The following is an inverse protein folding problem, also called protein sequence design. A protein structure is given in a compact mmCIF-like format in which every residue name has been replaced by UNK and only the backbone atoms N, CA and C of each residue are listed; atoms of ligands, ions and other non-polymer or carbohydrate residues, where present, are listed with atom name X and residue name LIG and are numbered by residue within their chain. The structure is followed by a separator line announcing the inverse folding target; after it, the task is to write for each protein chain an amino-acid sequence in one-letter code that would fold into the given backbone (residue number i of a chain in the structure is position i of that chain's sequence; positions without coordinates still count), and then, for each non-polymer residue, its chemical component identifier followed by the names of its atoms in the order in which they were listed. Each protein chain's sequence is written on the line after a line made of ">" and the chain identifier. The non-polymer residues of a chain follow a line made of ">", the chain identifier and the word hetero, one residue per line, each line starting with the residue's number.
data_IF_595298810837
#
_entry.id   IF_595298810837
#
_cell.length_a   1.000
_cell.length_b   1.000
_cell.length_c   1.000
_cell.angle_alpha   90.00
_cell.angle_beta   90.00
_cell.angle_gamma   90.00
#
_symmetry.space_group_name_H-M   'P 1'
#
loop_
_entity.id
_entity.type
_entity.pdbx_description
1 polymer ?
#
# COMPACT_ATOMS: atom_id res chain seq x y z
N UNK A 1 21.24 -7.49 2.93
CA UNK A 1 19.55 -6.74 2.38
C UNK A 1 18.88 -6.50 3.90
N UNK A 2 18.54 -5.00 4.35
CA UNK A 2 17.94 -4.73 5.25
C UNK A 2 16.23 -5.52 5.15
N UNK A 3 15.58 -6.04 6.04
CA UNK A 3 14.25 -6.60 6.60
C UNK A 3 13.95 -6.28 7.80
N UNK A 4 13.23 -4.88 7.66
CA UNK A 4 12.53 -4.58 9.13
C UNK A 4 11.34 -3.69 9.27
N UNK A 5 10.83 -3.01 10.46
CA UNK A 5 9.83 -2.34 10.10
C UNK A 5 9.97 -0.74 9.54
N UNK A 6 8.82 -0.22 8.98
CA UNK A 6 8.60 0.74 8.22
C UNK A 6 9.00 1.99 9.02
N UNK A 7 9.85 2.35 8.79
CA UNK A 7 9.97 4.16 8.93
C UNK A 7 9.39 5.03 8.30
N UNK A 8 9.81 6.32 9.03
CA UNK A 8 9.16 7.53 8.11
C UNK A 8 10.08 8.00 6.97
N UNK A 9 10.30 8.76 5.58
CA UNK A 9 11.22 8.46 4.86
C UNK A 9 12.08 9.25 5.19
N UNK A 10 11.81 10.49 6.18
CA UNK A 10 13.23 10.90 6.66
C UNK A 10 13.91 10.21 8.18
N UNK A 11 13.41 9.42 8.63
CA UNK A 11 14.11 8.50 9.49
C UNK A 11 15.15 7.33 8.30
N UNK A 12 14.10 6.71 7.42
CA UNK A 12 14.99 5.95 6.46
C UNK A 12 16.51 6.74 5.97
N UNK A 13 16.07 8.14 5.44
CA UNK A 13 17.45 8.66 5.43
C UNK A 13 18.57 8.91 6.28
N UNK A 14 17.76 9.29 6.88
CA UNK A 14 19.13 9.51 8.23
C UNK A 14 20.19 7.75 8.32
N UNK A 15 19.29 6.46 8.71
CA UNK A 15 19.56 5.47 8.97
C UNK A 15 20.42 5.16 7.13
N UNK A 16 19.91 5.90 6.04
CA UNK A 16 20.92 5.10 5.11
C UNK A 16 22.11 5.92 5.52
N UNK A 17 21.93 7.17 5.77
CA UNK A 17 23.65 7.47 6.05
C UNK A 17 24.81 7.54 6.58
N UNK A 18 24.04 7.26 7.78
CA UNK A 18 24.31 6.24 8.91
C UNK A 18 25.16 5.02 8.50
N UNK A 19 24.59 4.07 7.55
CA UNK A 19 25.08 3.06 7.01
C UNK A 19 26.25 3.25 6.13
N UNK A 20 26.14 4.33 5.39
CA UNK A 20 26.82 4.36 4.53
C UNK A 20 28.53 4.93 4.94
N UNK A 21 28.01 5.98 5.93
CA UNK A 21 29.05 6.28 6.61
C UNK A 21 30.05 4.76 7.34
N UNK A 22 29.63 3.65 8.23
CA UNK A 22 30.24 2.81 7.98
C UNK A 22 30.49 1.61 7.43
N UNK A 23 30.04 2.46 5.76
CA UNK A 23 30.58 1.25 4.69
C UNK A 23 29.60 0.19 4.02
N UNK A 24 28.36 0.44 4.83
CA UNK A 24 27.36 -0.66 4.49
C UNK A 24 26.19 -0.04 3.28
N UNK A 25 25.81 -0.45 2.34
CA UNK A 25 24.90 0.14 1.26
C UNK A 25 23.43 -0.89 1.39
N UNK A 26 22.20 0.17 1.44
CA UNK A 26 21.54 -0.43 1.22
C UNK A 26 20.66 -0.80 -0.71
N UNK A 27 20.03 -1.60 -0.47
CA UNK A 27 19.75 -2.15 -1.84
C UNK A 27 18.30 -1.07 -2.62
N UNK A 28 17.92 -0.71 -1.76
CA UNK A 28 16.93 0.38 -1.49
C UNK A 28 17.53 2.04 -1.18
N UNK A 29 17.20 2.94 -2.35
CA UNK A 29 17.92 4.07 -1.15
C UNK A 29 16.63 4.65 -1.08
N UNK A 30 17.17 5.97 -0.36
CA UNK A 30 16.22 6.67 0.78
C UNK A 30 14.76 7.36 -0.51
N UNK A 31 15.57 7.82 -1.40
CA UNK A 31 14.44 8.65 -2.91
C UNK A 31 13.38 7.13 -3.13
N UNK A 32 14.16 6.35 -3.34
CA UNK A 32 13.05 4.77 -4.15
C UNK A 32 12.28 4.65 -2.42
N UNK A 33 12.43 4.31 -1.36
CA UNK A 33 12.12 4.29 -0.38
C UNK A 33 11.05 5.48 -0.36
N UNK A 34 11.15 6.57 -0.11
CA UNK A 34 9.76 7.29 -0.03
C UNK A 34 8.97 7.07 -1.53
N UNK A 35 9.55 7.08 -2.75
CA UNK A 35 8.47 6.92 -3.43
C UNK A 35 7.56 5.58 -3.22
N UNK A 36 8.03 4.31 -3.07
CA UNK A 36 7.59 3.02 -2.59
C UNK A 36 6.40 3.50 -1.73
N UNK A 37 6.64 3.74 -0.47
CA UNK A 37 6.09 3.73 0.80
C UNK A 37 4.95 4.48 1.04
N UNK A 38 5.26 5.92 -0.14
CA UNK A 38 4.07 6.76 0.10
C UNK A 38 3.29 6.49 -1.43
N UNK A 39 2.35 5.86 -0.70
CA UNK A 39 1.27 5.70 -2.05
C UNK A 39 1.18 6.56 -3.30
N UNK A 40 1.59 7.38 -2.87
CA UNK A 40 0.93 9.05 -3.57
C UNK A 40 1.72 9.31 -4.55
N UNK A 41 3.15 9.10 -4.76
CA UNK A 41 4.20 8.91 -5.45
C UNK A 41 4.22 7.57 -6.24
N UNK A 42 3.39 6.91 -5.99
CA UNK A 42 3.30 5.45 -7.17
C UNK A 42 2.33 5.46 -8.16
N UNK A 43 1.19 6.25 -7.41
CA UNK A 43 -0.15 6.59 -8.50
C UNK A 43 -0.25 6.96 -9.45
N UNK A 44 0.66 7.97 -10.05
CA UNK A 44 0.71 8.05 -11.58
C UNK A 44 1.09 7.17 -12.32
N UNK A 45 1.75 6.22 -12.16
CA UNK A 45 2.20 5.11 -12.30
C UNK A 45 1.09 4.21 -12.60
N UNK A 46 0.51 3.86 -11.92
CA UNK A 46 -0.48 2.35 -11.48
C UNK A 46 -1.83 2.91 -11.98
N UNK A 47 -2.34 4.82 -11.85
CA UNK A 47 -3.83 5.36 -11.58
C UNK A 47 -4.23 4.36 -12.52
N UNK A 48 -4.25 3.86 -13.84
CA UNK A 48 -4.99 3.06 -14.41
C UNK A 48 -5.29 1.78 -14.31
N UNK A 49 -4.48 0.77 -13.01
CA UNK A 49 -5.47 -0.08 -12.56
C UNK A 49 -5.33 -0.14 -11.29
N UNK A 50 -5.74 1.36 -10.19
CA UNK A 50 -5.84 1.04 -9.03
C UNK A 50 -7.57 2.52 -9.01
N UNK A 51 -7.51 2.72 -8.04
CA UNK A 51 -8.76 3.03 -7.67
C UNK A 51 -8.43 4.28 -7.50
N UNK A 52 -9.81 5.58 -7.99
CA UNK A 52 -9.30 7.21 -8.70
C UNK A 52 -8.90 7.36 -6.89
N UNK A 53 -8.23 8.49 -6.73
CA UNK A 53 -7.58 9.09 -5.63
C UNK A 53 -7.37 10.65 -5.74
N UNK A 54 -7.65 11.25 -4.52
CA UNK A 54 -7.13 12.39 -4.47
C UNK A 54 -5.96 12.89 -3.33
N UNK A 55 -5.16 14.07 -2.93
CA UNK A 55 -4.42 14.10 -2.33
C UNK A 55 -4.83 15.57 -1.75
N UNK A 56 -4.56 15.47 -0.38
CA UNK A 56 -4.98 16.65 0.50
C UNK A 56 -3.81 17.03 1.72
N UNK A 57 -3.20 18.01 1.61
CA UNK A 57 -2.63 18.87 3.03
C UNK A 57 -2.64 18.25 4.36
N UNK A 58 -1.92 18.12 4.98
CA UNK A 58 -2.38 17.68 6.44
C UNK A 58 -3.43 19.52 6.93
N UNK A 59 -4.34 18.58 7.91
CA UNK A 59 -5.20 19.70 8.73
C UNK A 59 -6.01 20.57 7.17
N UNK A 60 -6.44 20.20 6.18
CA UNK A 60 -7.22 20.95 5.22
C UNK A 60 -8.69 20.28 5.20
N UNK A 61 -9.40 21.42 5.64
CA UNK A 61 -10.97 20.78 5.57
C UNK A 61 -11.70 20.35 4.41
N UNK A 62 -12.10 19.37 4.01
CA UNK A 62 -12.42 18.61 3.10
C UNK A 62 -13.86 18.70 2.70
N UNK A 63 -14.43 18.87 1.89
CA UNK A 63 -15.53 18.92 1.55
C UNK A 63 -16.34 17.89 1.33
N UNK A 64 -17.08 17.45 1.76
CA UNK A 64 -17.55 15.86 2.22
C UNK A 64 -18.88 15.59 1.07
N UNK A 65 -19.44 16.52 0.57
CA UNK A 65 -20.29 16.17 -0.72
C UNK A 65 -19.67 16.48 -1.73
N UNK A 66 -18.19 17.09 -2.31
CA UNK A 66 -17.36 17.38 -3.24
C UNK A 66 -17.15 15.75 -3.09
N UNK A 67 -16.43 15.08 -1.74
CA UNK A 67 -15.73 13.74 -2.13
C UNK A 67 -16.82 12.63 -2.14
N UNK A 68 -18.03 12.37 -1.93
CA UNK A 68 -19.14 11.79 -2.13
C UNK A 68 -19.09 11.77 -3.62
N UNK A 69 -19.74 13.01 -3.97
CA UNK A 69 -20.34 13.40 -5.63
C UNK A 69 -19.10 12.96 -6.74
N UNK A 70 -17.78 12.92 -6.32
CA UNK A 70 -16.62 12.61 -6.86
C UNK A 70 -16.18 10.81 -6.84
N UNK A 71 -16.82 10.21 -5.67
CA UNK A 71 -16.05 9.25 -5.41
C UNK A 71 -16.95 7.78 -4.79
N UNK A 72 -18.25 8.36 -4.24
CA UNK A 72 -19.61 7.28 -4.04
C UNK A 72 -18.88 7.46 -2.72
N UNK A 73 -18.34 6.35 -2.29
CA UNK A 73 -18.05 5.62 -1.56
C UNK A 73 -16.44 5.70 -1.21
N UNK A 74 -15.71 6.33 -0.34
CA UNK A 74 -14.39 6.22 -0.47
C UNK A 74 -14.03 5.83 1.01
N UNK A 75 -12.33 6.00 1.65
CA UNK A 75 -11.81 5.88 2.75
C UNK A 75 -10.42 6.69 2.33
N UNK A 76 -10.60 7.33 4.17
CA UNK A 76 -9.34 7.89 4.58
C UNK A 76 -8.18 7.02 4.58
N UNK A 77 -6.95 7.60 4.16
CA UNK A 77 -5.59 7.12 4.44
C UNK A 77 -4.50 7.76 4.69
N UNK A 78 -3.36 8.44 5.75
CA UNK A 78 -2.29 8.84 5.57
C UNK A 78 -1.46 8.08 3.97
N UNK A 79 -0.60 8.95 3.72
CA UNK A 79 -0.13 8.86 2.49
C UNK A 79 0.68 7.04 2.27
N UNK A 80 0.66 6.59 3.86
CA UNK A 80 1.09 5.62 3.44
C UNK A 80 -0.12 3.91 3.93
N UNK A 81 -0.88 4.35 5.45
CA UNK A 81 -1.62 3.99 6.02
C UNK A 81 -3.06 4.25 6.39
N UNK A 82 -4.15 3.50 6.67
CA UNK A 82 -5.07 3.63 7.10
C UNK A 82 -5.65 3.58 8.53
N UNK A 83 -6.27 4.05 8.79
CA UNK A 83 -6.77 3.85 10.17
C UNK A 83 -7.16 1.78 10.02
N UNK A 84 -6.82 0.98 11.20
CA UNK A 84 -7.20 -0.26 11.31
C UNK A 84 -7.51 -0.88 12.77
N UNK A 85 -8.74 -1.53 13.23
CA UNK A 85 -8.63 -2.55 14.21
C UNK A 85 -8.98 -1.27 15.24
N UNK A 86 -9.80 0.18 15.11
CA UNK A 86 -10.06 0.66 16.03
C UNK A 86 -11.84 1.20 15.39
N UNK A 87 -12.64 1.73 15.73
CA UNK A 87 -13.75 2.19 15.72
C UNK A 87 -13.81 2.97 14.50
N UNK A 88 -13.05 3.66 13.75
CA UNK A 88 -12.67 4.24 12.68
C UNK A 88 -13.33 3.38 11.07
N UNK A 89 -14.39 4.67 10.80
CA UNK A 89 -15.00 3.86 9.60
C UNK A 89 -13.74 3.09 8.61
N UNK A 90 -14.16 1.73 8.00
CA UNK A 90 -13.77 1.32 6.54
C UNK A 90 -13.74 2.36 5.53
N UNK A 91 -14.64 2.79 5.37
CA UNK A 91 -15.32 3.75 4.36
C UNK A 91 -16.30 4.56 4.21
N UNK A 92 -16.49 5.50 4.07
CA UNK A 92 -17.36 6.74 3.72
C UNK A 92 -18.86 7.05 2.73
N UNK A 93 -19.78 6.92 3.16
CA UNK A 93 -20.61 6.88 2.03
C UNK A 93 -21.48 8.38 1.63
N UNK A 94 -23.26 7.89 1.11
CA UNK A 94 -23.52 9.54 0.82
C UNK A 94 -24.55 9.54 2.54
N UNK A 95 -24.42 8.69 3.55
CA UNK A 95 -25.09 9.09 4.40
C UNK A 95 -24.38 9.96 5.43
N UNK A 96 -22.93 10.21 5.34
CA UNK A 96 -22.18 10.96 6.33
C UNK A 96 -22.36 12.49 5.86
N UNK A 97 -22.48 13.00 6.97
CA UNK A 97 -22.67 14.68 7.26
C UNK A 97 -21.52 15.56 7.05
N UNK A 98 -21.25 16.36 6.75
CA UNK A 98 -19.83 17.43 6.72
C UNK A 98 -19.57 17.44 8.68
N UNK A 99 -19.87 17.14 9.20
CA UNK A 99 -20.05 17.24 11.15
C UNK A 99 -19.38 16.35 11.54
N UNK A 100 -19.85 15.08 11.40
CA UNK A 100 -19.15 13.71 11.61
C UNK A 100 -17.96 13.46 10.59
N UNK A 101 -18.17 13.59 9.35
CA UNK A 101 -16.74 13.28 8.86
C UNK A 101 -15.89 14.39 9.39
N UNK A 102 -15.91 15.72 9.54
CA UNK A 102 -15.03 16.63 10.27
C UNK A 102 -14.41 15.93 11.58
N UNK A 103 -15.32 15.68 12.75
CA UNK A 103 -15.48 14.68 13.58
C UNK A 103 -14.43 13.43 13.64
N UNK A 104 -14.84 12.72 12.76
CA UNK A 104 -13.88 11.31 12.26
C UNK A 104 -12.25 12.10 11.50
N UNK A 105 -12.43 12.85 11.17
CA UNK A 105 -10.77 13.70 10.65
C UNK A 105 -9.78 13.90 12.03
N UNK A 106 -10.47 14.43 12.67
CA UNK A 106 -9.81 14.53 14.27
C UNK A 106 -9.52 12.69 14.89
N UNK A 107 -10.40 12.79 14.60
CA UNK A 107 -10.30 11.13 15.06
C UNK A 107 -8.85 10.08 15.03
N UNK A 108 -9.32 10.49 12.96
CA UNK A 108 -7.98 9.81 12.18
C UNK A 108 -6.57 10.53 12.37
N UNK A 109 -6.59 12.05 13.01
CA UNK A 109 -5.70 12.70 13.31
C UNK A 109 -4.52 11.49 14.49
N UNK A 110 -5.74 11.64 15.69
CA UNK A 110 -5.58 10.90 16.72
C UNK A 110 -4.81 9.64 16.93
N UNK A 111 -5.69 8.82 16.18
CA UNK A 111 -5.05 7.40 16.29
C UNK A 111 -3.66 7.26 14.88
N UNK A 112 -3.79 7.96 14.38
CA UNK A 112 -2.55 7.83 13.48
C UNK A 112 -1.31 8.65 14.23
N UNK A 113 -1.07 9.76 15.17
CA UNK A 113 -0.59 9.89 16.18
C UNK A 113 1.01 10.38 15.05
N UNK A 114 1.71 10.02 16.20
CA UNK A 114 3.48 9.90 15.44
C UNK A 114 3.30 8.93 13.88
N UNK A 115 2.48 7.83 13.76
CA UNK A 115 2.62 7.10 12.76
C UNK A 115 2.14 8.23 11.63
N UNK A 116 1.41 9.51 11.51
CA UNK A 116 1.20 9.52 10.53
C UNK A 116 2.03 10.49 9.39
N UNK A 117 2.05 9.89 8.08
CA UNK A 117 3.21 9.88 7.24
C UNK A 117 2.40 11.10 5.92
N UNK A 118 3.45 12.45 5.11
CA UNK A 118 2.84 12.92 4.41
C UNK A 118 1.90 13.92 4.94
N UNK A 119 0.68 13.46 3.76
CA UNK A 119 -0.17 14.48 3.99
C UNK A 119 -1.73 13.61 4.01
N UNK A 120 -3.15 14.15 3.56
CA UNK A 120 -4.27 12.55 3.97
C UNK A 120 -4.39 12.35 1.77
N UNK A 121 -4.93 11.25 1.88
CA UNK A 121 -4.65 10.49 0.84
C UNK A 121 -6.50 10.33 0.68
N UNK A 122 -7.62 10.87 0.42
CA UNK A 122 -9.26 9.98 -0.27
C UNK A 122 -8.83 9.16 -1.76
N UNK A 123 -9.14 8.34 -1.14
CA UNK A 123 -9.46 7.23 -2.43
C UNK A 123 -10.64 6.51 -2.18
N UNK A 124 -11.07 6.31 -3.38
CA UNK A 124 -12.60 5.39 -3.92
C UNK A 124 -12.11 3.94 -3.09
N UNK A 125 -13.64 3.98 -2.38
CA UNK A 125 -13.60 2.39 -1.71
C UNK A 125 -14.56 1.49 -2.87
N UNK A 126 -13.92 -0.05 -3.22
CA UNK A 126 -14.58 -0.75 -3.98
C UNK A 126 -14.46 -1.86 -3.12
N UNK A 127 -15.78 -2.84 -3.70
CA UNK A 127 -15.99 -3.80 -2.82
C UNK A 127 -14.55 -4.94 -3.75
N UNK A 128 -14.41 -5.53 -2.61
CA UNK A 128 -12.97 -6.78 -2.97
C UNK A 128 -14.34 -8.15 -2.93
N UNK A 129 -13.87 -8.88 -4.22
CA UNK A 129 -14.42 -9.93 -4.30
C UNK A 129 -13.72 -11.04 -3.14
N UNK A 130 -14.81 -11.69 -2.69
CA UNK A 130 -14.32 -12.78 -1.15
C UNK A 130 -14.44 -14.30 -1.72
N UNK A 131 -14.01 -14.99 -1.11
CA UNK A 131 -13.98 -16.33 -0.92
C UNK A 131 -13.84 -16.93 0.13
N UNK A 132 -14.87 -17.66 0.43
CA UNK A 132 -15.26 -18.19 2.11
C UNK A 132 -14.98 -16.93 3.04
N UNK A 133 -15.35 -16.08 2.86
CA UNK A 133 -15.55 -14.41 3.86
C UNK A 133 -14.14 -13.92 3.53
N UNK A 134 -13.13 -14.52 2.83
CA UNK A 134 -11.88 -13.65 2.92
C UNK A 134 -11.49 -13.23 1.44
N UNK A 135 -11.65 -11.60 0.99
CA UNK A 135 -11.08 -11.17 0.09
C UNK A 135 -9.87 -11.67 -0.71
N UNK A 136 -9.86 -11.73 -1.90
CA UNK A 136 -9.20 -12.27 -2.83
C UNK A 136 -7.89 -11.35 -3.10
N UNK A 137 -6.71 -11.40 -2.87
CA UNK A 137 -5.36 -10.48 -2.46
C UNK A 137 -4.27 -11.51 -3.08
N UNK A 138 -3.37 -10.59 -3.35
CA UNK A 138 -2.26 -11.03 -3.30
C UNK A 138 -1.14 -9.93 -3.63
N UNK A 139 -0.36 -10.38 -2.69
CA UNK A 139 1.52 -9.57 -2.74
C UNK A 139 2.46 -9.91 -3.46
N UNK A 140 2.98 -9.68 -4.66
CA UNK A 140 4.43 -9.91 -5.22
C UNK A 140 5.28 -8.88 -4.90
N UNK A 141 6.54 -9.46 -4.86
CA UNK A 141 7.71 -8.97 -4.51
C UNK A 141 8.68 -8.58 -5.91
N UNK A 142 8.90 -8.03 -6.37
CA UNK A 142 9.72 -7.21 -7.36
C UNK A 142 11.15 -6.44 -6.93
N UNK A 143 12.34 -7.90 -7.44
CA UNK A 143 13.66 -7.44 -7.54
C UNK A 143 14.18 -7.54 -8.71
N UNK A 144 14.69 -6.65 -8.72
CA UNK A 144 15.64 -5.46 -10.17
C UNK A 144 14.70 -5.63 -10.99
N UNK A 145 13.87 -5.44 -11.19
CA UNK A 145 12.87 -5.43 -12.29
C UNK A 145 12.22 -6.77 -12.82
N UNK A 146 12.39 -7.92 -11.77
CA UNK A 146 11.80 -9.35 -11.91
C UNK A 146 10.94 -9.50 -10.84
N UNK A 147 9.55 -9.99 -11.51
CA UNK A 147 8.76 -10.65 -10.57
C UNK A 147 9.40 -11.93 -9.20
N UNK A 148 9.33 -11.93 -8.36
CA UNK A 148 10.50 -12.73 -7.37
C UNK A 148 8.94 -13.66 -6.93
N UNK A 149 8.44 -13.31 -6.03
CA UNK A 149 7.62 -14.37 -5.74
C UNK A 149 5.73 -13.91 -5.60
N UNK A 150 4.94 -14.54 -5.72
CA UNK A 150 3.56 -14.32 -5.39
C UNK A 150 3.16 -14.27 -4.53
N UNK A 151 2.64 -14.18 -3.36
CA UNK A 151 2.04 -14.41 -1.95
C UNK A 151 0.48 -14.14 -1.89
N UNK A 152 -0.93 -15.20 -1.23
CA UNK A 152 -1.53 -14.60 -1.15
C UNK A 152 -1.95 -13.95 0.11
N UNK A 153 -3.06 -13.72 0.43
CA UNK A 153 -2.91 -13.40 1.69
C UNK A 153 -3.26 -14.51 3.02
N UNK A 154 -3.07 -14.06 3.92
CA UNK A 154 -3.18 -14.60 5.27
C UNK A 154 -4.84 -14.77 4.70
N UNK A 155 -5.12 -16.77 5.54
CA UNK A 155 -6.33 -17.38 5.51
C UNK A 155 -7.23 -17.20 4.36
N UNK A 156 -6.10 -16.62 3.19
CA UNK A 156 -7.27 -16.95 2.13
C UNK A 156 -7.44 -18.20 0.99
N UNK A 157 -8.55 -18.79 0.51
CA UNK A 157 -8.85 -19.72 0.52
C UNK A 157 -7.67 -20.38 -1.15
N UNK A 158 -6.99 -21.18 -1.20
CA UNK A 158 -6.71 -21.82 -2.42
C UNK A 158 -7.18 -22.00 -3.85
N UNK A 159 -8.33 -22.12 -3.64
CA UNK A 159 -9.48 -21.74 -4.31
C UNK A 159 -9.44 -20.37 -5.16
N UNK A 160 -8.90 -18.89 -4.59
CA UNK A 160 -8.72 -18.01 -5.18
C UNK A 160 -7.99 -18.24 -6.74
N UNK A 161 -8.81 -17.25 -7.52
CA UNK A 161 -7.62 -17.42 -8.74
C UNK A 161 -6.63 -16.19 -8.76
N UNK A 162 -5.81 -16.26 -9.03
CA UNK A 162 -4.14 -15.48 -8.84
C UNK A 162 -4.32 -14.13 -10.07
N UNK A 163 -3.81 -13.22 -9.83
CA UNK A 163 -3.79 -11.52 -10.71
C UNK A 163 -3.28 -11.96 -12.11
N UNK A 164 -3.81 -11.65 -13.25
CA UNK A 164 -3.12 -12.31 -14.93
C UNK A 164 -1.90 -11.84 -15.04
N UNK A 165 -0.95 -12.66 -15.05
CA UNK A 165 0.43 -12.61 -15.15
C UNK A 165 0.73 -11.39 -16.18
N UNK A 166 -0.23 -10.61 -17.60
CA UNK A 166 0.34 -9.85 -18.04
C UNK A 166 0.01 -8.18 -16.91
N UNK A 167 -0.72 -8.16 -16.10
CA UNK A 167 -1.29 -7.41 -15.04
C UNK A 167 0.38 -7.16 -14.06
N UNK A 168 0.92 -8.06 -13.96
CA UNK A 168 1.85 -8.16 -12.82
C UNK A 168 3.35 -7.90 -13.46
N UNK A 169 3.71 -8.39 -15.04
CA UNK A 169 4.61 -8.14 -15.73
C UNK A 169 4.51 -6.16 -16.26
N UNK A 170 3.10 -5.67 -16.74
CA UNK A 170 3.06 -4.30 -16.64
C UNK A 170 3.72 -3.43 -15.94
N UNK A 171 3.65 -3.39 -14.29
CA UNK A 171 4.09 -3.02 -13.06
C UNK A 171 5.33 -3.87 -12.34
N UNK A 172 6.48 -3.86 -13.36
CA UNK A 172 8.10 -4.73 -13.14
C UNK A 172 8.74 -3.47 -12.46
N UNK A 173 8.29 -2.38 -13.49
CA UNK A 173 9.57 -1.07 -13.83
C UNK A 173 8.94 0.36 -12.35
N UNK A 174 9.10 -0.22 -11.25
CA UNK A 174 8.68 0.69 -10.79
C UNK A 174 9.76 1.70 -9.77
N UNK A 175 10.82 1.70 -10.24
CA UNK A 175 12.13 2.23 -10.21
C UNK A 175 12.62 2.38 -9.11
N UNK A 176 12.69 1.01 -8.71
CA UNK A 176 13.29 0.62 -7.38
C UNK A 176 13.69 -1.08 -7.47
N UNK A 177 14.73 -1.07 -6.84
CA UNK A 177 15.63 -2.26 -6.98
C UNK A 177 14.41 -3.22 -6.23
N UNK A 178 14.02 -3.19 -5.16
CA UNK A 178 13.19 -4.20 -4.40
C UNK A 178 12.09 -3.50 -3.69
N UNK A 179 10.49 -3.15 -4.83
CA UNK A 179 9.33 -3.28 -4.21
C UNK A 179 8.25 -4.17 -4.17
N UNK A 180 7.12 -3.93 -3.61
CA UNK A 180 5.90 -4.60 -3.54
C UNK A 180 4.93 -4.02 -4.35
N UNK A 181 3.85 -4.61 -4.90
CA UNK A 181 2.46 -4.42 -5.04
C UNK A 181 1.64 -5.50 -4.78
N UNK A 182 0.32 -4.89 -4.25
CA UNK A 182 -0.76 -5.83 -3.91
C UNK A 182 -1.80 -5.66 -4.41
N UNK A 183 -2.26 -6.67 -5.08
CA UNK A 183 -3.62 -6.92 -6.19
C UNK A 183 -4.46 -7.38 -5.49
N UNK A 184 -6.02 -7.25 -5.74
CA UNK A 184 -6.64 -7.75 -4.93
C UNK A 184 -7.94 -7.72 -6.73
N UNK A 185 -8.75 -8.73 -6.19
CA UNK A 185 -10.16 -9.03 -7.25
C UNK A 185 -11.39 -8.18 -7.14
N UNK A 186 -11.75 -7.71 -7.84
CA UNK A 186 -13.24 -7.14 -8.01
C UNK A 186 -14.16 -8.16 -7.77
N UNK A 187 -15.24 -7.73 -7.84
CA UNK A 187 -16.63 -8.62 -7.45
C UNK A 187 -17.09 -8.90 -9.37
N UNK A 188 -16.54 -7.91 -9.78
CA UNK A 188 -16.74 -8.09 -11.60
C UNK A 188 -15.58 -9.06 -12.23
N UNK A 189 -14.95 -9.66 -11.83
CA UNK A 189 -13.60 -10.59 -11.47
C UNK A 189 -12.26 -10.07 -12.15
N UNK A 190 -12.44 -8.32 -12.81
CA UNK A 190 -11.66 -7.28 -12.94
C UNK A 190 -9.90 -7.13 -11.72
N UNK A 191 -8.77 -7.18 -12.41
CA UNK A 191 -8.53 -6.79 -10.60
C UNK A 191 -7.90 -5.91 -10.92
N UNK A 192 -7.23 -5.07 -9.45
CA UNK A 192 -6.56 -3.59 -9.17
C UNK A 192 -5.51 -4.01 -8.85
N UNK A 193 -4.66 -2.97 -8.36
CA UNK A 193 -3.61 -2.65 -7.56
C UNK A 193 -4.25 -1.41 -6.51
N UNK A 194 -4.24 -2.17 -5.32
CA UNK A 194 -4.40 -1.76 -3.67
C UNK A 194 -3.49 -0.92 -2.98
N UNK A 195 -2.44 -1.90 -3.15
CA UNK A 195 -1.41 -0.98 -2.42
C UNK A 195 -0.06 -0.91 -2.97
N UNK A 196 0.75 -0.54 -2.66
CA UNK A 196 2.69 -0.52 -3.13
C UNK A 196 3.01 -0.36 -1.53
N UNK A 197 4.56 -0.70 -1.79
CA UNK A 197 6.10 -0.84 -0.85
C UNK A 197 7.24 -0.89 -1.25
N UNK A 198 7.70 -0.34 -0.45
CA UNK A 198 9.42 -0.82 -0.80
C UNK A 198 9.11 -2.19 -0.12
N UNK A 199 10.13 -2.97 -1.00
CA UNK A 199 10.76 -4.79 -0.63
C UNK A 199 10.71 -5.02 1.27
N UNK A 200 11.65 -3.97 1.43
CA UNK A 200 12.46 -4.37 2.34
C UNK A 200 11.81 -4.12 3.86
N UNK A 201 10.21 -3.78 3.71
CA UNK A 201 9.92 -3.43 5.16
C UNK A 201 8.16 -4.22 4.93
N UNK A 202 8.18 -4.15 3.56
CA UNK A 202 6.62 -5.34 3.16
C UNK A 202 6.98 -6.58 3.58
N UNK A 203 5.75 -6.93 4.62
CA UNK A 203 5.87 -8.50 5.75
C UNK A 203 5.57 -9.31 4.55
N UNK A 204 5.98 -10.83 4.77
CA UNK A 204 5.65 -12.29 4.23
C UNK A 204 3.91 -12.49 4.86
N UNK A 205 3.25 -12.43 3.50
CA UNK A 205 1.67 -12.58 3.94
C UNK A 205 1.06 -13.74 4.29
N UNK A 206 2.18 -14.73 3.58
CA UNK A 206 1.98 -16.28 3.42
C UNK A 206 3.41 -17.02 4.27
N UNK A 207 3.34 -17.26 5.29
CA UNK A 207 4.13 -17.65 6.02
C UNK A 207 5.01 -19.04 5.82
N UNK A 208 4.08 -19.78 5.19
CA UNK A 208 4.46 -21.15 4.47
C UNK A 208 5.51 -21.13 3.12
N UNK A 209 5.59 -19.77 3.04
CA UNK A 209 6.54 -19.52 1.60
C UNK A 209 8.43 -18.77 1.95
N UNK A 210 8.05 -18.40 3.67
CA UNK A 210 9.09 -17.54 3.85
C UNK A 210 10.72 -18.21 3.78
N UNK A 211 10.56 -19.41 3.72
CA UNK A 211 11.70 -19.82 3.65
C UNK A 211 12.41 -19.81 1.80
N UNK A 212 11.42 -19.60 1.17
CA UNK A 212 11.14 -19.91 -0.65
C UNK A 212 11.53 -18.19 -0.77
N UNK A 213 11.12 -17.38 0.25
CA UNK A 213 11.49 -15.85 -0.13
C UNK A 213 13.09 -15.73 0.16
N UNK A 214 13.58 -16.19 1.39
CA UNK A 214 14.73 -15.69 1.48
C UNK A 214 15.69 -17.00 0.61
N UNK A 215 15.25 -18.09 0.44
CA UNK A 215 16.55 -18.41 -0.86
C UNK A 215 16.22 -17.48 -2.05
N UNK A 216 15.45 -17.22 -2.51
CA UNK A 216 15.25 -16.44 -3.89
C UNK A 216 16.33 -15.07 -3.59
N UNK A 217 16.11 -14.62 -2.49
CA UNK A 217 17.08 -13.13 -2.10
C UNK A 217 18.13 -13.97 -2.28
N UNK A 218 18.96 -15.09 -1.72
CA UNK A 218 20.13 -15.31 -1.50
C UNK A 218 20.52 -15.54 -2.84
N UNK A 219 19.57 -16.17 -3.77
CA UNK A 219 20.32 -16.86 -5.61
C UNK A 219 20.43 -15.28 -6.09
N UNK A 220 20.06 -14.50 -5.69
CA UNK A 220 20.02 -12.97 -6.55
C UNK A 220 20.92 -12.20 -6.17
N UNK A 221 21.48 -12.43 -4.99
CA UNK A 221 22.35 -11.17 -4.52
C UNK A 221 23.80 -12.31 -4.76
#
# INVERSE_FOLDING_TARGET
>A
LYRGWMMKPELYCEFEKQLKGLGYYLIVDSSSYKRLHEFVNVYPIIRNDTAPMMKFPLHTRMDVKFLQDTFGRFMVKDYVKSVKGSDFPVYFDSTITQFEFDGWMEKFYQYRGNLLTGGICIKRYLDLKKYDGYTNEYRIFYYFNKPMILMKNSNQSDACCKPPVALINKYKMLNSPFSTLDFAQLEDDSWIIIESGDGQVSGITDSSQTEMFYKMLKEKN
#
